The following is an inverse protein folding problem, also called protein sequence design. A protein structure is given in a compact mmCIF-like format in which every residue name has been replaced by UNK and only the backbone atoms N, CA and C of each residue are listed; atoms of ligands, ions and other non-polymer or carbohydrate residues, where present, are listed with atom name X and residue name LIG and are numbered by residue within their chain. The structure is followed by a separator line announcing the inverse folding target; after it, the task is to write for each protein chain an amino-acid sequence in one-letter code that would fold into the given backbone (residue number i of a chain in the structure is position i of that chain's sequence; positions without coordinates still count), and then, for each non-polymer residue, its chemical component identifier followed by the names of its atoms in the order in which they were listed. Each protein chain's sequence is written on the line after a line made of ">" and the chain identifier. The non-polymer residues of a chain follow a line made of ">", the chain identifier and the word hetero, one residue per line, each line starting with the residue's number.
data_IF_571438029323
#
_entry.id   IF_571438029323
#
_cell.length_a   1.000
_cell.length_b   1.000
_cell.length_c   1.000
_cell.angle_alpha   90.00
_cell.angle_beta   90.00
_cell.angle_gamma   90.00
#
_symmetry.space_group_name_H-M   'P 1'
#
loop_
_entity.id
_entity.type
_entity.pdbx_description
1 polymer ?
#
# COMPACT_ATOMS: atom_id res chain seq x y z
N UNK A 1 11.85 4.93 -19.19
CA UNK A 1 11.81 4.91 -17.47
C UNK A 1 11.25 5.86 -16.84
N UNK A 2 10.21 5.40 -16.17
CA UNK A 2 9.30 6.24 -15.91
C UNK A 2 9.95 7.17 -14.72
N UNK A 3 9.09 8.23 -14.09
CA UNK A 3 9.89 8.95 -13.11
C UNK A 3 9.25 8.56 -11.78
N UNK A 4 9.71 8.60 -10.84
CA UNK A 4 9.10 8.11 -9.25
C UNK A 4 9.18 9.39 -8.54
N UNK A 5 8.30 9.39 -8.16
CA UNK A 5 8.05 10.36 -7.25
C UNK A 5 7.59 9.88 -5.93
N UNK A 6 8.11 10.04 -4.37
CA UNK A 6 7.29 9.32 -3.32
C UNK A 6 6.70 10.70 -2.66
N UNK A 7 5.63 10.45 -2.42
CA UNK A 7 4.24 11.22 -1.54
C UNK A 7 4.08 11.25 -0.60
N UNK A 8 4.34 10.22 0.53
CA UNK A 8 4.37 9.86 2.00
C UNK A 8 5.38 9.41 2.20
N UNK A 9 5.89 9.45 3.49
CA UNK A 9 6.50 8.27 4.61
C UNK A 9 6.49 8.74 5.79
N UNK A 10 6.17 7.41 6.59
CA UNK A 10 6.33 7.32 7.90
C UNK A 10 7.35 5.84 8.58
N UNK A 11 8.01 6.37 9.29
CA UNK A 11 8.91 5.15 10.12
C UNK A 11 9.33 5.36 11.49
N UNK A 12 8.23 4.62 11.93
CA UNK A 12 8.29 4.09 13.29
C UNK A 12 8.48 2.77 14.47
N UNK A 13 8.55 2.98 15.30
CA UNK A 13 8.63 1.16 15.80
C UNK A 13 7.54 1.10 16.65
N UNK A 14 6.84 0.09 16.34
CA UNK A 14 5.29 -0.51 17.05
C UNK A 14 5.32 -2.22 17.33
N UNK A 15 4.55 -2.03 18.47
CA UNK A 15 4.26 -3.52 18.73
C UNK A 15 3.47 -4.50 17.53
N UNK A 16 3.94 -5.92 18.09
CA UNK A 16 3.55 -6.68 16.85
C UNK A 16 1.81 -6.29 16.87
N UNK A 17 1.34 -5.80 18.24
CA UNK A 17 -0.15 -5.57 18.24
C UNK A 17 -0.92 -4.74 17.20
N UNK A 18 -0.01 -3.62 17.63
CA UNK A 18 -0.22 -2.02 17.12
C UNK A 18 -0.37 -2.13 15.32
N UNK A 19 0.76 -2.97 15.15
CA UNK A 19 0.76 -3.67 13.59
C UNK A 19 -0.41 -3.79 13.15
N UNK A 20 -1.10 -5.48 13.91
CA UNK A 20 -2.01 -5.60 13.24
C UNK A 20 -3.20 -4.88 13.45
N UNK A 21 -3.49 -3.89 14.30
CA UNK A 21 -4.92 -3.09 14.62
C UNK A 21 -4.56 -2.09 13.03
N UNK A 22 -3.09 -1.78 12.89
CA UNK A 22 -3.22 -0.52 11.97
C UNK A 22 -3.53 -1.25 10.40
N UNK A 23 -2.90 -2.67 10.35
CA UNK A 23 -3.65 -3.22 9.19
C UNK A 23 -4.59 -3.69 9.13
N UNK A 24 -5.44 -4.06 10.15
CA UNK A 24 -6.76 -3.85 9.82
C UNK A 24 -7.80 -2.48 9.83
N UNK A 25 -7.50 -1.47 10.25
CA UNK A 25 -7.94 -0.47 9.92
C UNK A 25 -7.56 0.15 8.56
N UNK A 26 -6.14 -0.36 7.80
CA UNK A 26 -6.16 -0.12 6.58
C UNK A 26 -7.13 -0.90 6.06
N UNK A 27 -7.14 -2.53 6.11
CA UNK A 27 -7.89 -3.04 5.49
C UNK A 27 -9.60 -2.70 4.74
N UNK A 28 -10.09 -2.11 6.19
CA UNK A 28 -11.20 -1.50 6.07
C UNK A 28 -11.54 -0.20 5.41
N UNK A 29 -10.38 0.70 5.12
CA UNK A 29 -10.25 1.73 4.82
C UNK A 29 -9.94 1.42 2.47
N UNK A 30 -9.15 0.74 2.68
CA UNK A 30 -8.94 0.14 1.53
C UNK A 30 -10.58 -0.53 0.73
N UNK A 31 -11.12 -1.29 1.38
CA UNK A 31 -12.56 -1.99 0.99
C UNK A 31 -13.60 -0.50 1.04
N UNK A 32 -13.30 0.55 1.69
CA UNK A 32 -14.25 1.50 1.37
C UNK A 32 -13.73 2.59 0.10
N UNK A 33 -12.69 1.98 -0.19
CA UNK A 33 -12.08 2.58 -1.63
C UNK A 33 -11.25 4.25 -1.41
N UNK A 34 -11.40 4.15 0.33
CA UNK A 34 -10.54 5.93 0.45
C UNK A 34 -9.39 5.21 1.11
N UNK A 35 -8.28 6.08 0.89
CA UNK A 35 -7.27 5.73 2.21
C UNK A 35 -6.92 7.12 2.88
N UNK A 36 -6.78 8.03 4.02
CA UNK A 36 -6.43 9.23 4.68
C UNK A 36 -5.34 8.54 5.00
N UNK A 37 -4.30 9.04 4.78
CA UNK A 37 -2.89 8.72 5.99
C UNK A 37 -2.67 10.32 6.54
N UNK A 38 -2.48 10.12 7.56
CA UNK A 38 -1.83 11.46 8.55
C UNK A 38 -1.09 11.36 9.19
N UNK A 39 -0.10 12.37 9.26
CA UNK A 39 1.24 12.43 10.64
C UNK A 39 1.40 13.78 10.60
N UNK A 40 1.14 14.21 11.97
CA UNK A 40 1.19 15.64 12.38
C UNK A 40 -0.10 16.18 11.60
N UNK A 41 1.16 17.58 10.73
CA UNK A 41 0.33 18.21 9.81
C UNK A 41 0.43 17.71 7.96
N UNK A 42 0.91 16.11 7.96
CA UNK A 42 0.92 16.11 6.87
C UNK A 42 -0.05 15.49 6.66
N UNK A 43 -1.18 15.64 5.40
CA UNK A 43 -2.13 15.00 5.12
C UNK A 43 -2.39 14.16 3.48
N UNK A 44 -2.28 12.95 3.46
CA UNK A 44 -2.35 12.23 2.03
C UNK A 44 -4.04 11.73 1.67
N UNK A 45 -4.83 12.00 0.94
CA UNK A 45 -6.17 10.98 0.58
C UNK A 45 -5.79 10.42 -0.66
N UNK A 46 -5.80 9.19 -0.54
CA UNK A 46 -5.25 8.12 -1.28
C UNK A 46 -7.25 7.58 -2.28
N UNK A 47 -7.72 7.53 -3.41
CA UNK A 47 -8.55 7.15 -3.91
C UNK A 47 -8.42 5.67 -4.53
N UNK A 48 -8.54 4.60 -3.89
CA UNK A 48 -8.19 3.12 -4.62
C UNK A 48 -9.19 2.86 -5.33
N UNK A 49 -8.69 2.23 -6.73
CA UNK A 49 -9.70 1.42 -7.12
C UNK A 49 -10.22 0.29 -6.79
N UNK A 50 -11.24 -0.62 -7.18
CA UNK A 50 -11.94 -1.77 -7.25
C UNK A 50 -10.85 -3.23 -7.16
N UNK A 51 -9.93 -2.95 -8.46
CA UNK A 51 -8.44 -3.67 -8.92
C UNK A 51 -7.83 -2.90 -8.71
N UNK A 52 -6.89 -4.22 -7.80
CA UNK A 52 -5.73 -3.65 -6.96
C UNK A 52 -4.47 -5.06 -7.45
N UNK A 53 -3.92 -4.72 -7.76
CA UNK A 53 -2.21 -5.06 -7.95
C UNK A 53 -1.76 -5.97 -6.32
N UNK A 54 -1.54 -6.80 -5.93
CA UNK A 54 -1.05 -6.71 -5.00
C UNK A 54 0.42 -7.69 -5.14
N UNK A 55 1.41 -7.13 -4.15
CA UNK A 55 2.49 -7.61 -4.54
C UNK A 55 3.11 -8.00 -2.87
N UNK A 56 3.55 -9.71 -2.46
CA UNK A 56 4.28 -9.50 -1.09
C UNK A 56 5.82 -10.09 -1.26
N UNK A 57 6.56 -9.32 -0.56
CA UNK A 57 7.77 -10.12 -0.59
C UNK A 57 8.44 -10.08 0.67
N UNK A 58 9.48 -10.98 0.47
CA UNK A 58 10.00 -11.42 1.96
C UNK A 58 11.34 -10.72 1.73
N UNK A 59 12.36 -10.32 2.07
CA UNK A 59 13.90 -10.31 1.89
C UNK A 59 14.45 -10.55 3.35
N UNK A 60 16.09 -10.67 3.57
CA UNK A 60 17.04 -10.75 4.14
C UNK A 60 17.96 -10.03 3.85
N UNK A 61 18.10 -9.16 4.55
CA UNK A 61 19.83 -8.18 4.38
C UNK A 61 20.71 -8.47 5.81
N UNK A 62 21.86 -8.78 5.22
CA UNK A 62 23.05 -8.62 6.20
C UNK A 62 23.25 -6.83 6.68
N UNK A 63 22.62 -6.37 7.01
CA UNK A 63 23.31 -5.64 7.42
C UNK A 63 24.73 -5.69 8.67
N UNK A 64 25.97 -5.39 8.15
CA UNK A 64 26.98 -5.28 8.41
C UNK A 64 27.03 -4.88 10.30
N UNK A 65 26.63 -4.36 10.50
CA UNK A 65 26.78 -3.74 12.02
C UNK A 65 25.95 -3.67 12.79
N UNK A 66 24.20 -4.23 12.55
CA UNK A 66 23.33 -4.40 13.45
C UNK A 66 22.62 -5.85 13.02
N UNK A 67 23.82 -6.73 11.90
CA UNK A 67 23.60 -8.06 12.10
C UNK A 67 22.02 -8.28 10.67
N UNK A 68 21.29 -9.40 10.77
CA UNK A 68 20.71 -9.55 9.97
C UNK A 68 19.15 -8.92 9.93
N UNK A 69 19.04 -8.35 9.06
CA UNK A 69 17.61 -7.61 8.90
C UNK A 69 16.66 -8.42 8.37
N UNK A 70 15.40 -8.70 8.71
CA UNK A 70 14.52 -9.29 8.57
C UNK A 70 13.47 -8.27 7.84
N UNK A 71 12.77 -8.19 6.47
CA UNK A 71 11.81 -7.21 6.08
C UNK A 71 10.64 -8.37 5.38
N UNK A 72 9.37 -7.74 5.82
CA UNK A 72 7.83 -8.38 5.05
C UNK A 72 7.45 -6.64 4.30
N UNK A 73 7.62 -6.96 2.75
CA UNK A 73 6.71 -5.63 2.32
C UNK A 73 5.90 -6.36 1.60
N UNK A 74 4.65 -5.60 1.39
CA UNK A 74 3.18 -4.97 1.02
C UNK A 74 2.96 -4.54 0.37
N UNK A 75 3.13 -4.75 -1.09
CA UNK A 75 2.90 -3.30 -2.32
C UNK A 75 1.33 -3.57 -2.51
N UNK A 76 0.43 -2.42 -2.28
CA UNK A 76 -0.65 -2.39 -3.19
C UNK A 76 -0.62 -1.04 -4.36
N UNK A 77 -0.66 -1.74 -5.79
CA UNK A 77 -0.15 -0.58 -7.33
C UNK A 77 -1.41 -0.67 -7.71
N UNK A 78 -1.80 0.47 -8.33
CA UNK A 78 -3.09 0.52 -9.34
C UNK A 78 -2.63 1.91 -10.12
N UNK A 79 -3.48 1.59 -11.80
CA UNK A 79 -3.51 2.48 -12.30
C UNK A 79 -4.44 3.45 -12.03
N UNK A 80 -4.74 4.66 -12.44
CA UNK A 80 -5.60 5.90 -12.37
C UNK A 80 -6.65 5.40 -13.20
N UNK A 81 -6.88 4.68 -14.39
CA UNK A 81 -7.20 4.50 -15.34
C UNK A 81 -8.17 2.71 -15.67
N UNK A 82 -7.19 2.21 -14.77
CA UNK A 82 -8.07 0.72 -14.86
C UNK A 82 -9.29 0.29 -14.74
N UNK A 83 -10.41 1.34 -14.20
CA UNK A 83 -11.88 1.50 -13.76
C UNK A 83 -12.46 1.49 -14.93
N UNK A 84 -13.44 0.62 -15.21
CA UNK A 84 -14.13 0.38 -16.16
C UNK A 84 -13.51 -0.06 -17.58
N UNK A 85 -13.19 -0.70 -18.04
CA UNK A 85 -13.78 -1.67 -19.39
C UNK A 85 -15.08 -2.72 -18.66
N UNK A 86 -15.85 -2.19 -19.32
CA UNK A 86 -17.52 -2.98 -18.94
C UNK A 86 -17.04 -4.05 -19.64
N UNK A 87 -17.96 -5.22 -19.12
CA UNK A 87 -17.99 -6.60 -19.90
C UNK A 87 -17.81 -6.45 -21.58
N UNK A 88 -17.34 -7.34 -22.45
CA UNK A 88 -17.36 -7.75 -23.88
C UNK A 88 -19.31 -7.84 -24.03
N UNK A 89 -19.74 -6.86 -24.47
CA UNK A 89 -20.91 -7.29 -25.27
C UNK A 89 -20.93 -7.36 -26.64
N UNK A 90 -21.67 -8.58 -27.26
CA UNK A 90 -21.72 -8.84 -28.78
C UNK A 90 -23.07 -8.13 -29.25
N UNK A 91 -22.69 -7.01 -29.83
CA UNK A 91 -23.58 -5.82 -30.38
C UNK A 91 -24.25 -7.13 -31.69
N UNK A 92 -25.80 -6.59 -32.17
CA UNK A 92 -26.46 -7.35 -32.85
C UNK A 92 -26.69 -6.92 -34.16
#
# INVERSE_FOLDING_TARGET
>A
MGKEIRLFKSEERHSRSEVCQFLRQLADKIESGQVVLRQGQEELTLAIPTNVFLEVQVENEDKKTKGMQHSLEIEIKWFDNEGARGPLELAE
#
